data_IF_177136239123
#
_entry.id   IF_177136239123
#
_cell.length_a   1.000
_cell.length_b   1.000
_cell.length_c   1.000
_cell.angle_alpha   90.00
_cell.angle_beta   90.00
_cell.angle_gamma   90.00
#
_symmetry.space_group_name_H-M   'P 1'
#
loop_
_entity.id
_entity.type
_entity.pdbx_description
1 polymer ?
#
# COMPACT_ATOMS: atom_id res chain seq x y z
N UNK A 1 -2.07 -13.01 2.58
CA UNK A 1 -2.83 -12.01 1.45
C UNK A 1 -2.35 -10.94 1.30
N UNK A 2 -1.01 -10.38 0.38
CA UNK A 2 -0.72 -9.38 0.62
C UNK A 2 -1.33 -8.22 0.14
N UNK A 3 -2.56 -8.54 -0.69
CA UNK A 3 -3.83 -7.80 -1.39
C UNK A 3 -5.04 -7.81 -0.13
N UNK A 4 -5.03 -8.59 0.78
CA UNK A 4 -6.01 -8.78 1.52
C UNK A 4 -6.29 -7.24 2.50
N UNK A 5 -5.33 -6.66 3.12
CA UNK A 5 -5.63 -5.68 3.88
C UNK A 5 -5.67 -4.56 3.39
N UNK A 6 -5.27 -4.37 2.07
CA UNK A 6 -5.14 -2.76 1.92
C UNK A 6 -6.99 -2.72 1.03
N UNK A 7 -7.38 -3.62 0.75
CA UNK A 7 -8.57 -3.74 -0.07
C UNK A 7 -9.59 -4.08 0.87
N UNK A 8 -9.51 -4.83 1.78
CA UNK A 8 -10.40 -5.14 2.40
C UNK A 8 -10.53 -3.64 3.28
N UNK A 9 -9.55 -2.75 3.93
CA UNK A 9 -9.95 -1.52 4.35
C UNK A 9 -10.69 -0.61 3.51
N UNK A 10 -10.05 -0.52 2.33
CA UNK A 10 -10.62 0.23 1.63
C UNK A 10 -12.25 0.22 1.15
N UNK A 11 -12.61 -1.24 1.33
CA UNK A 11 -13.96 -1.88 0.92
C UNK A 11 -14.89 -1.48 2.14
N UNK A 12 -14.19 -1.82 3.23
CA UNK A 12 -14.71 -1.64 5.22
C UNK A 12 -14.99 0.11 4.74
N UNK A 13 -14.23 1.03 4.58
CA UNK A 13 -13.92 2.51 4.43
C UNK A 13 -15.10 3.01 3.96
N UNK A 14 -15.45 2.50 2.95
CA UNK A 14 -16.70 2.70 1.87
C UNK A 14 -18.47 2.30 2.37
N UNK A 15 -18.26 1.08 3.42
CA UNK A 15 -19.07 0.47 3.72
C UNK A 15 -19.63 1.63 4.87
N UNK A 16 -18.65 1.95 5.64
CA UNK A 16 -18.73 2.83 7.16
C UNK A 16 -19.32 4.08 6.68
N UNK A 17 -19.17 4.69 5.07
CA UNK A 17 -19.92 5.98 4.44
C UNK A 17 -21.03 5.44 4.12
N UNK A 18 -21.16 4.59 3.82
CA UNK A 18 -22.40 4.22 3.41
C UNK A 18 -22.66 4.30 1.92
N UNK A 19 -21.51 4.73 1.16
CA UNK A 19 -20.78 5.34 -0.48
C UNK A 19 -20.00 4.28 -1.01
N UNK A 20 -20.37 3.26 -1.55
CA UNK A 20 -19.43 2.29 -2.23
C UNK A 20 -18.79 2.90 -3.74
N UNK A 21 -19.13 3.94 -3.91
CA UNK A 21 -18.18 4.76 -5.09
C UNK A 21 -17.37 6.09 -4.40
N UNK A 22 -17.15 6.29 -3.17
CA UNK A 22 -16.37 7.19 -2.09
C UNK A 22 -15.35 6.69 -3.02
N UNK A 23 -14.38 8.15 -3.15
CA UNK A 23 -13.13 8.28 -3.76
C UNK A 23 -12.25 8.17 -2.45
N UNK A 24 -11.56 6.86 -3.07
CA UNK A 24 -10.21 6.41 -1.63
C UNK A 24 -9.25 6.51 -2.00
N UNK A 25 -8.25 7.06 -1.24
CA UNK A 25 -6.52 7.14 -1.35
C UNK A 25 -6.09 6.57 -0.68
N UNK A 26 -5.20 4.84 -1.01
CA UNK A 26 -4.57 3.99 -0.01
C UNK A 26 -3.75 4.65 0.45
N UNK A 27 -3.47 4.57 1.32
CA UNK A 27 -1.90 5.02 2.02
C UNK A 27 -1.33 3.25 2.80
N UNK A 28 0.02 3.51 1.84
CA UNK A 28 0.69 2.31 2.30
C UNK A 28 2.07 2.47 3.28
N UNK A 29 3.09 1.54 2.96
CA UNK A 29 4.42 1.64 3.83
C UNK A 29 4.37 2.18 5.68
N UNK A 30 3.15 1.98 5.78
CA UNK A 30 3.26 1.77 7.38
C UNK A 30 4.83 0.52 7.67
N UNK A 31 5.52 0.50 8.59
CA UNK A 31 6.63 -0.52 9.04
C UNK A 31 7.47 -1.62 7.37
N UNK A 32 7.48 -0.38 6.54
CA UNK A 32 8.24 -1.23 5.59
C UNK A 32 9.70 -1.31 5.80
N UNK A 33 10.54 -2.43 6.12
CA UNK A 33 11.78 -2.39 6.28
C UNK A 33 12.53 -2.92 5.35
N UNK A 34 13.66 -1.71 4.68
CA UNK A 34 14.27 -2.59 3.91
C UNK A 34 15.55 -3.10 3.91
N UNK A 35 15.13 -3.57 5.45
CA UNK A 35 16.45 -4.95 6.34
C UNK A 35 17.17 -4.08 6.90
N UNK A 36 17.23 -2.69 7.49
CA UNK A 36 18.30 -1.98 7.51
C UNK A 36 18.03 -1.44 9.03
N UNK A 37 17.29 -1.76 10.09
CA UNK A 37 16.78 -1.24 10.82
C UNK A 37 15.61 -0.24 11.05
N UNK A 38 14.18 -0.89 11.90
CA UNK A 38 13.42 -0.35 12.59
C UNK A 38 13.38 -1.02 13.81
N UNK A 39 12.93 -0.35 15.75
CA UNK A 39 12.96 -1.31 16.49
C UNK A 39 11.44 -2.35 16.57
N UNK A 40 11.65 -3.81 16.40
CA UNK A 40 10.87 -4.74 16.22
C UNK A 40 9.61 -4.38 17.54
N UNK A 41 8.27 -3.86 16.90
CA UNK A 41 7.66 -3.51 17.80
C UNK A 41 6.70 -4.64 18.07
N UNK A 42 7.22 -5.86 17.26
CA UNK A 42 6.41 -6.93 17.68
C UNK A 42 4.58 -7.14 16.66
N UNK A 43 4.68 -5.72 16.26
CA UNK A 43 3.39 -5.86 15.02
C UNK A 43 4.02 -6.71 13.76
N UNK A 44 3.84 -7.25 12.64
CA UNK A 44 4.35 -8.01 11.45
C UNK A 44 4.78 -6.79 10.80
N UNK A 45 5.80 -6.72 10.60
CA UNK A 45 6.45 -5.60 9.54
C UNK A 45 5.77 -5.84 8.03
N UNK A 46 5.39 -5.01 7.31
CA UNK A 46 5.34 -4.92 5.89
C UNK A 46 7.20 -5.23 5.33
N UNK A 47 6.99 -5.98 4.39
CA UNK A 47 8.53 -6.34 3.83
C UNK A 47 8.32 -5.83 1.68
N UNK A 48 9.59 -5.55 1.72
CA UNK A 48 9.42 -5.22 -0.16
C UNK A 48 8.58 -6.09 -0.67
N UNK A 49 8.02 -7.39 -0.34
CA UNK A 49 7.55 -8.46 -1.14
C UNK A 49 6.11 -8.15 -1.07
N UNK A 50 5.54 -7.36 -0.01
CA UNK A 50 4.22 -6.73 0.22
C UNK A 50 3.98 -5.44 -0.51
N UNK A 51 4.59 -4.65 -1.26
CA UNK A 51 4.26 -3.54 -1.98
C UNK A 51 3.89 -3.92 -3.20
N UNK A 52 3.96 -5.27 -3.93
CA UNK A 52 3.26 -5.63 -4.88
C UNK A 52 1.81 -5.40 -4.51
N UNK A 53 1.00 -6.56 -3.69
CA UNK A 53 -0.25 -6.83 -2.63
C UNK A 53 -0.68 -4.99 -2.75
N UNK A 54 0.21 -4.32 -2.16
CA UNK A 54 -0.39 -2.67 -2.05
C UNK A 54 -1.15 -2.08 -3.14
N UNK A 55 -0.10 -2.47 -4.02
CA UNK A 55 -0.37 -1.24 -5.27
C UNK A 55 -1.28 -2.13 -6.47
N UNK A 56 -1.37 -3.42 -6.11
CA UNK A 56 -2.72 -4.68 -6.96
C UNK A 56 -4.14 -3.51 -6.02
N UNK A 57 -4.03 -4.15 -4.93
CA UNK A 57 -5.22 -4.06 -3.80
C UNK A 57 -5.89 -2.72 -4.01
N UNK A 58 -4.80 -1.12 -4.59
CA UNK A 58 -5.59 -0.13 -5.30
C UNK A 58 -6.06 -0.28 -6.32
N UNK A 59 -5.15 -0.81 -7.35
CA UNK A 59 -6.27 -0.94 -8.83
C UNK A 59 -7.55 -1.81 -8.73
N UNK A 60 -7.11 -2.83 -7.88
CA UNK A 60 -8.33 -3.64 -8.10
C UNK A 60 -9.57 -3.17 -6.77
N UNK A 61 -9.23 -2.59 -6.45
CA UNK A 61 -11.06 -1.95 -5.89
C UNK A 61 -11.61 -0.25 -6.30
N UNK A 62 -10.68 0.51 -7.33
CA UNK A 62 -10.75 1.21 -8.26
C UNK A 62 -10.61 2.82 -7.28
N UNK A 63 -9.58 2.52 -6.33
CA UNK A 63 -8.85 3.66 -5.41
C UNK A 63 -8.21 4.86 -6.91
N UNK A 64 -8.42 5.75 -6.26
CA UNK A 64 -8.19 7.06 -6.86
C UNK A 64 -6.90 7.15 -7.24
N UNK A 65 -6.06 6.58 -6.40
CA UNK A 65 -4.29 6.59 -6.31
C UNK A 65 -3.94 6.02 -5.00
N UNK A 66 -2.56 6.10 -4.77
CA UNK A 66 -1.63 5.93 -3.14
C UNK A 66 -0.61 6.37 -3.15
N UNK A 67 -0.18 6.51 -1.94
CA UNK A 67 0.90 6.92 -1.18
C UNK A 67 1.24 6.45 -0.35
N UNK A 68 2.30 6.65 0.32
CA UNK A 68 3.41 6.05 1.20
C UNK A 68 3.75 6.84 2.01
N UNK A 69 3.29 6.17 3.59
CA UNK A 69 3.30 7.57 4.37
C UNK A 69 4.62 7.66 5.12
N UNK A 70 5.80 6.51 5.05
CA UNK A 70 6.92 6.75 5.35
C UNK A 70 7.63 6.84 3.91
N UNK A 71 7.63 7.56 3.53
CA UNK A 71 8.33 7.63 2.05
C UNK A 71 10.29 7.45 2.32
N UNK A 72 10.89 8.58 3.37
CA UNK A 72 11.84 9.01 3.90
C UNK A 72 12.31 7.60 4.02
N UNK A 73 12.30 6.64 4.77
CA UNK A 73 12.62 5.54 5.44
C UNK A 73 12.15 4.06 4.53
N UNK A 74 11.44 4.02 3.89
CA UNK A 74 11.21 3.22 2.55
C UNK A 74 12.47 2.14 1.81
N UNK A 75 13.88 2.67 1.92
CA UNK A 75 14.51 2.34 1.78
C UNK A 75 14.87 2.64 0.14
N UNK A 76 16.22 2.62 -0.32
CA UNK A 76 15.89 2.65 -1.62
C UNK A 76 16.06 1.87 -2.87
N UNK A 77 15.53 0.19 -2.07
CA UNK A 77 14.92 -0.67 -3.06
C UNK A 77 13.53 -0.45 -3.24
N UNK A 78 12.74 -0.70 -2.31
CA UNK A 78 11.69 -0.03 -1.77
C UNK A 78 10.78 1.21 -2.35
N UNK A 79 11.47 2.45 -2.45
CA UNK A 79 11.34 3.03 -3.51
C UNK A 79 11.29 2.74 -5.18
N UNK A 80 12.72 1.99 -5.26
CA UNK A 80 12.91 1.56 -6.65
C UNK A 80 11.18 0.46 -7.06
N UNK A 81 11.04 -0.46 -6.13
CA UNK A 81 10.01 -1.35 -6.41
C UNK A 81 8.93 -0.39 -6.81
N UNK A 82 8.26 0.51 -5.51
CA UNK A 82 7.06 1.46 -5.75
C UNK A 82 7.24 2.29 -7.25
N UNK A 83 7.91 2.56 -7.68
CA UNK A 83 8.13 3.44 -8.95
C UNK A 83 7.62 2.69 -9.86
N UNK A 84 8.52 1.26 -10.35
CA UNK A 84 8.50 0.08 -11.36
C UNK A 84 6.71 -0.45 -11.12
N UNK A 85 6.14 -0.69 -9.83
CA UNK A 85 4.51 -1.00 -9.42
C UNK A 85 3.64 -0.44 -9.76
N UNK A 86 3.83 1.33 -9.46
CA UNK A 86 2.83 2.54 -10.36
C UNK A 86 2.99 2.37 -11.51
N UNK A 87 4.55 2.66 -12.36
CA UNK A 87 4.26 2.98 -13.46
C UNK A 87 3.62 1.62 -14.26
N UNK A 88 4.22 0.46 -13.78
CA UNK A 88 3.25 -0.57 -14.73
C UNK A 88 2.03 -0.98 -14.32
N UNK A 89 0.95 -0.07 -13.86
CA UNK A 89 -0.22 -0.28 -13.79
C UNK A 89 -1.18 1.10 -14.27
N UNK A 90 -0.15 1.93 -14.17
CA UNK A 90 -0.93 3.48 -14.47
C UNK A 90 -1.21 3.44 -15.74
N UNK A 91 -1.49 2.23 -16.07
CA UNK A 91 -1.77 1.80 -17.95
C UNK A 91 -3.72 1.89 -17.89
N UNK A 92 -4.03 3.02 -18.35
CA UNK A 92 -5.78 3.08 -18.95
C UNK A 92 -6.85 2.25 -17.88
#
# INVERSE_FOLDING_TARGET
DPRYYSAESIRMLRDNLGDSQALVHGIGGIGVADGTALPDSGEPMATIDDLEGFVASLADTGSIGGSIYDWATTGLEGRRRLAELFVARAID
#
